data_IF_476610308040
#
_entry.id   IF_476610308040
#
_cell.length_a   1.000
_cell.length_b   1.000
_cell.length_c   1.000
_cell.angle_alpha   90.00
_cell.angle_beta   90.00
_cell.angle_gamma   90.00
#
_symmetry.space_group_name_H-M   'P 1'
#
loop_
_entity.id
_entity.type
_entity.pdbx_description
1 polymer ?
#
# COMPACT_ATOMS: atom_id res chain seq x y z
N UNK A 1 -9.66 9.73 -22.72
CA UNK A 1 -10.22 9.31 -21.61
C UNK A 1 -9.63 8.84 -20.55
N UNK A 2 -8.59 9.15 -19.49
CA UNK A 2 -8.41 8.69 -18.18
C UNK A 2 -9.16 7.67 -17.67
N UNK A 3 -8.92 5.96 -18.27
CA UNK A 3 -9.99 4.97 -17.49
C UNK A 3 -8.82 4.80 -15.82
N UNK A 4 -9.57 4.73 -15.07
CA UNK A 4 -9.64 4.76 -13.69
C UNK A 4 -9.29 2.67 -13.86
N UNK A 5 -8.40 2.23 -12.68
CA UNK A 5 -8.15 1.17 -12.84
C UNK A 5 -9.47 0.39 -12.32
N UNK A 6 -9.66 -0.90 -12.96
CA UNK A 6 -10.61 -1.92 -12.78
C UNK A 6 -10.56 -2.58 -11.54
N UNK A 7 -10.89 -2.32 -10.21
CA UNK A 7 -10.71 -2.94 -9.15
C UNK A 7 -11.44 -4.20 -8.89
N UNK A 8 -12.59 -4.46 -9.76
CA UNK A 8 -13.47 -5.76 -9.58
C UNK A 8 -12.78 -6.98 -9.62
N UNK A 9 -11.28 -7.16 -10.65
CA UNK A 9 -11.01 -7.99 -11.15
C UNK A 9 -9.82 -8.43 -9.72
N UNK A 10 -9.89 -7.31 -8.74
CA UNK A 10 -8.94 -7.46 -7.54
C UNK A 10 -9.21 -7.88 -6.50
N UNK A 11 -10.91 -7.29 -6.09
CA UNK A 11 -11.59 -7.09 -4.72
C UNK A 11 -12.98 -7.86 -5.48
N UNK A 12 -13.17 -8.26 -6.46
CA UNK A 12 -14.66 -9.00 -6.35
C UNK A 12 -15.40 -7.93 -7.15
N UNK A 13 -16.94 -8.28 -7.34
CA UNK A 13 -17.70 -6.94 -7.66
C UNK A 13 -18.50 -6.27 -7.08
N UNK A 14 -18.46 -6.33 -5.63
CA UNK A 14 -19.06 -5.73 -4.32
C UNK A 14 -18.22 -5.55 -3.00
N UNK A 15 -18.32 -4.27 -2.63
CA UNK A 15 -18.16 -4.03 -1.19
C UNK A 15 -18.64 -4.09 -0.68
N UNK A 16 -18.51 -4.08 0.89
CA UNK A 16 -19.23 -3.60 2.04
C UNK A 16 -19.12 -2.10 2.63
N UNK A 17 -20.25 -1.33 2.59
CA UNK A 17 -19.93 -0.24 3.23
C UNK A 17 -20.58 0.43 4.50
N UNK A 18 -20.55 1.01 5.10
CA UNK A 18 -21.54 1.79 6.46
C UNK A 18 -22.85 1.70 5.86
N UNK A 19 -23.27 1.61 4.32
CA UNK A 19 -24.22 1.95 3.86
C UNK A 19 -25.19 0.50 3.31
N UNK A 20 -24.75 -0.51 3.52
CA UNK A 20 -24.96 -1.58 2.92
C UNK A 20 -23.81 -1.59 1.55
N UNK A 21 -23.90 -3.15 0.99
CA UNK A 21 -23.08 -3.53 -0.38
C UNK A 21 -22.76 -2.60 -1.37
N UNK A 22 -22.00 -2.05 -2.00
CA UNK A 22 -21.58 -1.29 -3.23
C UNK A 22 -20.99 -2.22 -4.47
N UNK A 23 -21.24 -1.63 -5.80
CA UNK A 23 -19.83 -2.45 -6.45
C UNK A 23 -18.92 -1.51 -6.08
N UNK A 24 -18.06 -2.16 -6.34
CA UNK A 24 -16.77 -2.23 -6.33
C UNK A 24 -15.62 -0.82 -6.98
N UNK A 25 -16.40 -1.00 -8.53
CA UNK A 25 -16.00 0.39 -9.35
C UNK A 25 -16.97 1.57 -9.18
N UNK A 26 -17.92 1.38 -8.41
CA UNK A 26 -18.49 2.54 -7.63
C UNK A 26 -17.83 3.39 -6.49
N UNK A 27 -17.58 2.15 -5.42
CA UNK A 27 -16.52 2.86 -4.61
C UNK A 27 -15.44 3.02 -4.27
N UNK A 28 -14.66 2.97 -5.65
CA UNK A 28 -13.54 3.18 -5.98
C UNK A 28 -13.19 3.99 -7.00
N UNK A 29 -14.38 4.73 -7.58
CA UNK A 29 -14.17 5.67 -8.95
C UNK A 29 -13.57 7.03 -8.23
N UNK A 30 -12.81 7.43 -9.01
CA UNK A 30 -12.39 8.97 -9.22
C UNK A 30 -11.00 8.95 -8.12
N UNK A 31 -10.70 7.29 -7.08
CA UNK A 31 -9.73 7.67 -6.04
C UNK A 31 -8.77 7.78 -7.05
N UNK A 32 -7.24 8.19 -6.21
CA UNK A 32 -6.38 7.97 -6.71
C UNK A 32 -5.65 7.55 -5.92
N UNK A 33 -5.69 7.36 -4.74
CA UNK A 33 -5.02 6.02 -4.01
C UNK A 33 -6.07 5.34 -3.01
N UNK A 34 -5.54 3.96 -3.48
CA UNK A 34 -6.15 2.83 -2.97
C UNK A 34 -5.44 1.96 -1.59
N UNK A 35 -5.68 1.57 -0.76
CA UNK A 35 -5.40 1.50 0.64
C UNK A 35 -5.95 -0.07 0.70
N UNK A 36 -5.34 -1.31 1.25
CA UNK A 36 -5.91 -2.67 1.44
C UNK A 36 -5.29 -2.68 2.87
N UNK A 37 -6.35 -3.13 4.03
CA UNK A 37 -5.94 -2.71 5.42
C UNK A 37 -6.29 -3.98 5.64
N UNK A 38 -4.94 -4.97 6.07
CA UNK A 38 -5.38 -6.38 6.97
C UNK A 38 -5.48 -6.22 8.11
N UNK A 39 -6.13 -6.65 8.69
CA UNK A 39 -6.92 -6.77 10.63
C UNK A 39 -7.33 -7.76 10.65
N UNK A 40 -7.49 -7.49 11.97
CA UNK A 40 -8.68 -8.46 12.91
C UNK A 40 -9.18 -7.97 13.66
N UNK A 41 -10.03 -7.81 14.93
CA UNK A 41 -10.30 -7.55 15.97
C UNK A 41 -9.92 -8.59 17.28
N UNK A 42 -9.07 -9.84 16.82
CA UNK A 42 -8.54 -10.39 17.68
C UNK A 42 -7.10 -10.33 17.64
N UNK A 43 -6.59 -9.10 17.35
CA UNK A 43 -5.36 -8.39 17.02
C UNK A 43 -5.09 -7.41 17.89
N UNK A 44 -4.31 -7.65 19.23
CA UNK A 44 -4.02 -6.34 19.96
C UNK A 44 -3.21 -5.19 19.35
N UNK A 45 -2.19 -5.61 18.66
CA UNK A 45 -1.28 -4.13 17.69
C UNK A 45 -2.41 -3.56 16.50
N UNK A 46 -3.54 -4.57 15.85
CA UNK A 46 -4.08 -4.03 14.99
C UNK A 46 -5.29 -3.09 15.72
N UNK A 47 -5.55 -3.22 17.04
CA UNK A 47 -6.44 -2.76 17.42
C UNK A 47 -5.73 -1.35 17.77
N UNK A 48 -4.86 -1.03 18.28
CA UNK A 48 -3.69 -0.14 18.37
C UNK A 48 -3.88 0.78 16.93
N UNK A 49 -3.47 0.36 16.02
CA UNK A 49 -2.92 0.75 14.72
C UNK A 49 -4.82 1.63 14.18
N UNK A 50 -5.60 0.81 14.50
CA UNK A 50 -6.55 1.49 13.57
C UNK A 50 -7.32 2.57 14.14
N UNK A 51 -7.20 3.44 15.54
CA UNK A 51 -7.68 4.42 15.58
C UNK A 51 -6.51 5.29 14.62
N UNK A 52 -5.31 4.84 14.47
CA UNK A 52 -4.75 5.94 14.11
C UNK A 52 -4.73 6.16 12.72
N UNK A 53 -4.96 5.06 12.01
CA UNK A 53 -5.31 4.73 10.22
C UNK A 53 -6.36 5.87 10.01
N UNK A 54 -7.50 5.60 11.49
CA UNK A 54 -9.16 6.17 11.24
C UNK A 54 -8.60 7.37 11.07
N UNK A 55 -8.31 8.66 12.13
CA UNK A 55 -7.36 10.13 12.43
C UNK A 55 -7.04 10.32 10.97
N UNK A 56 -5.53 9.65 10.36
CA UNK A 56 -5.04 9.91 9.08
C UNK A 56 -5.79 9.74 8.06
N UNK A 57 -7.05 9.01 7.35
CA UNK A 57 -7.61 8.63 6.66
C UNK A 57 -9.08 9.89 6.64
N UNK A 58 -9.34 10.31 8.29
CA UNK A 58 -10.51 11.47 7.55
C UNK A 58 -9.61 12.39 7.72
N UNK A 59 -8.18 13.15 7.85
CA UNK A 59 -7.43 13.94 7.50
C UNK A 59 -7.63 14.54 5.93
N UNK A 60 -7.05 13.15 5.32
CA UNK A 60 -6.42 13.30 4.04
C UNK A 60 -7.30 12.74 3.04
N UNK A 61 -8.39 11.52 3.13
CA UNK A 61 -9.65 11.56 2.15
C UNK A 61 -10.03 11.97 0.92
N UNK A 62 -10.04 13.58 1.23
CA UNK A 62 -11.20 14.14 0.29
C UNK A 62 -9.98 14.85 -0.87
N UNK A 63 -9.13 15.37 0.14
CA UNK A 63 -7.66 15.99 -0.36
C UNK A 63 -6.78 15.46 -1.20
N UNK A 64 -7.02 13.88 -0.72
CA UNK A 64 -6.16 13.18 -1.56
C UNK A 64 -6.79 12.13 -2.41
N UNK A 65 -7.81 12.08 -2.52
CA UNK A 65 -8.96 11.07 -3.24
C UNK A 65 -8.74 9.86 -2.99
N UNK A 66 -8.57 9.55 -1.72
CA UNK A 66 -7.67 8.80 -0.86
C UNK A 66 -9.32 7.50 -0.03
N UNK A 67 -8.90 5.65 -0.66
CA UNK A 67 -9.77 5.30 0.39
C UNK A 67 -8.82 4.20 0.79
N UNK A 68 -9.44 3.66 1.56
CA UNK A 68 -9.36 2.54 2.42
C UNK A 68 -9.87 1.08 2.55
N UNK A 69 -10.03 -0.16 2.29
CA UNK A 69 -10.66 -1.32 1.92
C UNK A 69 -9.97 -2.39 3.33
N UNK A 70 -10.75 -2.48 3.96
CA UNK A 70 -10.55 -3.59 5.30
C UNK A 70 -11.02 -4.67 4.67
N UNK A 71 -9.58 -5.35 5.21
CA UNK A 71 -9.27 -6.85 4.54
C UNK A 71 -9.08 -7.33 5.89
N UNK A 72 -10.67 -8.47 6.21
CA UNK A 72 -10.47 -8.64 7.46
C UNK A 72 -10.01 -10.49 7.71
N UNK A 73 -9.04 -10.59 8.93
CA UNK A 73 -8.80 -12.00 9.33
C UNK A 73 -9.19 -12.22 10.50
N UNK A 74 -10.50 -11.48 10.57
CA UNK A 74 -11.30 -12.35 11.85
C UNK A 74 -11.83 -13.58 11.67
N UNK A 75 -11.86 -14.41 12.47
CA UNK A 75 -12.54 -15.72 12.66
C UNK A 75 -14.26 -15.96 12.12
N UNK A 76 -14.77 -15.14 12.45
CA UNK A 76 -16.46 -14.95 12.23
C UNK A 76 -16.67 -13.92 11.64
N UNK A 77 -18.10 -14.22 11.29
CA UNK A 77 -18.94 -12.66 10.62
C UNK A 77 -18.88 -11.81 11.92
N UNK A 78 -19.45 -12.04 13.27
CA UNK A 78 -19.65 -11.41 14.18
C UNK A 78 -19.00 -10.69 14.99
N UNK A 79 -17.23 -11.43 14.77
CA UNK A 79 -16.07 -10.58 15.22
C UNK A 79 -15.80 -9.33 13.82
N UNK A 80 -15.86 -9.84 12.72
CA UNK A 80 -16.10 -8.89 11.58
C UNK A 80 -16.50 -7.52 11.69
N UNK A 81 -18.01 -7.96 11.99
CA UNK A 81 -18.83 -7.19 12.03
C UNK A 81 -18.59 -6.26 13.17
N UNK A 82 -18.32 -6.15 14.23
CA UNK A 82 -18.46 -5.37 15.57
C UNK A 82 -17.21 -4.41 15.23
N UNK A 83 -15.98 -5.25 15.15
CA UNK A 83 -14.66 -4.44 14.55
C UNK A 83 -14.88 -3.56 13.30
N UNK A 84 -15.68 -4.11 12.34
CA UNK A 84 -15.74 -3.05 11.00
C UNK A 84 -16.64 -1.67 11.56
N UNK A 85 -17.72 -2.08 12.10
CA UNK A 85 -18.59 -0.73 13.00
C UNK A 85 -17.80 -0.11 13.85
N UNK A 86 -16.67 -0.37 14.43
CA UNK A 86 -15.79 0.63 15.35
C UNK A 86 -14.99 1.25 13.80
N UNK A 87 -14.46 0.84 13.28
CA UNK A 87 -13.39 1.46 12.16
C UNK A 87 -14.17 2.73 12.04
N UNK A 88 -13.23 3.90 10.92
CA UNK A 88 -13.71 4.42 10.07
C UNK A 88 -14.49 4.25 9.25
N UNK A 89 -15.09 5.33 8.36
CA UNK A 89 -15.93 5.41 7.53
C UNK A 89 -15.23 5.09 5.83
N UNK A 90 -15.07 3.77 6.36
CA UNK A 90 -14.17 3.24 4.49
C UNK A 90 -14.98 1.82 4.06
N UNK A 91 -14.74 0.98 3.28
CA UNK A 91 -15.02 0.22 2.72
C UNK A 91 -14.35 -1.30 2.95
N UNK A 92 -15.30 -2.24 3.15
CA UNK A 92 -14.38 -3.23 3.59
C UNK A 92 -14.71 -4.32 2.13
N UNK A 93 -13.72 -5.74 2.04
CA UNK A 93 -13.88 -6.68 1.64
C UNK A 93 -15.27 -7.43 2.28
N UNK A 94 -16.34 -8.11 2.03
CA UNK A 94 -17.10 -8.54 2.28
C UNK A 94 -16.50 -9.94 3.03
N UNK A 95 -17.02 -10.31 4.16
CA UNK A 95 -16.45 -11.17 5.09
C UNK A 95 -16.30 -12.20 4.48
N UNK A 96 -17.43 -12.94 3.70
CA UNK A 96 -17.71 -14.45 3.20
C UNK A 96 -16.44 -14.48 2.02
N UNK A 97 -15.88 -13.35 1.60
CA UNK A 97 -15.39 -13.62 0.52
C UNK A 97 -13.90 -14.34 0.97
N UNK A 98 -13.66 -15.05 1.59
CA UNK A 98 -12.28 -15.66 1.63
C UNK A 98 -11.63 -15.90 0.55
N UNK A 99 -11.80 -16.29 -0.34
CA UNK A 99 -10.72 -16.47 -1.60
C UNK A 99 -10.34 -15.35 -1.96
N UNK A 100 -10.58 -14.46 -2.04
CA UNK A 100 -10.20 -12.69 -2.47
C UNK A 100 -9.33 -12.61 -1.45
N UNK A 101 -9.73 -12.50 -0.12
CA UNK A 101 -8.73 -12.65 1.21
C UNK A 101 -7.62 -12.70 0.73
N UNK A 102 -7.57 -14.45 0.72
CA UNK A 102 -6.41 -15.22 0.67
C UNK A 102 -5.60 -14.99 -1.01
N UNK A 103 -6.07 -14.84 -1.84
CA UNK A 103 -5.30 -14.30 -3.24
C UNK A 103 -4.66 -13.00 -2.93
N UNK A 104 -5.55 -11.99 -2.32
CA UNK A 104 -4.69 -10.56 -1.93
C UNK A 104 -3.48 -11.05 -1.02
N UNK A 105 -3.65 -11.84 0.43
CA UNK A 105 -2.82 -11.88 1.27
C UNK A 105 -1.62 -12.77 1.02
N UNK A 106 -1.82 -13.38 -0.38
CA UNK A 106 -0.45 -14.31 -1.67
C UNK A 106 0.02 -13.36 -1.91
N UNK A 107 -0.85 -12.11 -2.90
CA UNK A 107 -0.27 -11.34 -3.85
C UNK A 107 0.51 -10.23 -3.34
N UNK A 108 0.55 -10.21 -2.18
CA UNK A 108 0.81 -8.43 -1.67
C UNK A 108 1.84 -9.14 -0.26
N UNK A 109 2.47 -10.65 -0.39
CA UNK A 109 2.68 -11.47 0.59
C UNK A 109 2.91 -10.87 1.97
N UNK A 110 1.86 -10.73 2.62
CA UNK A 110 1.14 -10.32 4.14
C UNK A 110 1.28 -11.56 4.92
N UNK A 111 2.53 -11.28 5.65
CA UNK A 111 3.24 -12.14 6.68
C UNK A 111 2.50 -12.27 7.62
N UNK A 112 1.98 -10.95 8.33
CA UNK A 112 1.20 -10.74 9.87
C UNK A 112 0.41 -9.40 9.47
N UNK A 113 -0.31 -9.36 10.38
CA UNK A 113 -1.17 -8.44 10.85
C UNK A 113 -0.94 -7.16 11.92
N UNK A 114 -1.34 -5.98 12.27
CA UNK A 114 -1.62 -5.03 11.07
C UNK A 114 -0.59 -4.92 9.73
N UNK A 115 -1.13 -4.66 8.74
CA UNK A 115 -0.31 -4.29 7.19
C UNK A 115 -1.36 -3.20 6.20
N UNK A 116 -0.79 -2.79 5.69
CA UNK A 116 -0.87 -1.30 4.65
C UNK A 116 -0.63 -1.23 3.45
N UNK A 117 -1.26 -1.68 2.50
CA UNK A 117 -0.54 -1.83 1.32
C UNK A 117 -1.71 -1.01 0.32
N UNK A 118 -0.20 -0.34 -0.39
CA UNK A 118 -0.49 1.27 -0.87
C UNK A 118 -0.86 0.86 -2.26
N UNK A 119 -1.93 1.04 -3.11
CA UNK A 119 -2.05 0.90 -4.77
C UNK A 119 -2.31 2.43 -5.23
N UNK A 120 -1.86 2.47 -6.41
CA UNK A 120 -2.26 3.66 -7.23
C UNK A 120 -3.51 3.46 -7.68
N UNK A 121 -4.60 4.35 -7.94
CA UNK A 121 -5.81 4.34 -8.03
C UNK A 121 -6.49 3.90 -9.35
N UNK A 122 -5.09 4.84 -10.55
CA UNK A 122 -5.11 5.10 -11.47
C UNK A 122 -5.24 3.75 -12.76
N UNK A 123 -4.07 2.77 -11.90
CA UNK A 123 -2.76 1.84 -12.61
C UNK A 123 -3.09 0.39 -11.70
N UNK A 124 -3.76 0.53 -10.53
CA UNK A 124 -3.87 -0.80 -9.70
C UNK A 124 -2.19 -0.88 -9.29
N UNK A 125 -1.49 -0.46 -9.46
CA UNK A 125 0.14 -0.73 -9.38
C UNK A 125 0.41 -0.87 -7.81
N UNK A 126 1.32 -1.63 -7.02
CA UNK A 126 1.74 -1.31 -5.91
C UNK A 126 2.56 0.30 -5.25
N UNK A 127 2.11 0.75 -4.51
CA UNK A 127 2.77 1.81 -4.34
C UNK A 127 4.06 1.36 -3.43
N UNK A 128 3.51 0.84 -2.43
CA UNK A 128 4.59 0.40 -1.08
C UNK A 128 3.21 -0.94 -0.72
N UNK A 129 3.84 -1.39 0.57
CA UNK A 129 3.70 -2.19 1.73
C UNK A 129 3.48 -1.80 2.78
N UNK A 130 4.83 -1.05 3.28
CA UNK A 130 5.03 -0.40 3.98
C UNK A 130 4.17 1.08 4.72
N UNK A 131 3.29 1.08 4.62
CA UNK A 131 1.91 1.75 4.53
C UNK A 131 1.32 1.63 5.94
N UNK A 132 1.63 1.28 7.08
CA UNK A 132 1.51 0.99 8.26
C UNK A 132 2.97 1.94 9.29
N UNK A 133 4.11 2.02 8.31
CA UNK A 133 5.14 2.86 8.78
C UNK A 133 5.02 3.85 8.50
N UNK A 134 4.01 4.12 7.30
CA UNK A 134 4.00 5.09 6.86
C UNK A 134 3.64 6.29 7.39
N UNK A 135 2.10 5.95 7.54
CA UNK A 135 1.28 6.21 8.57
C UNK A 135 1.36 6.66 10.44
N UNK A 136 2.71 5.74 10.77
CA UNK A 136 2.82 5.99 12.17
C UNK A 136 4.25 7.10 12.12
N UNK A 137 5.34 7.61 11.01
CA UNK A 137 6.45 7.71 11.63
C UNK A 137 6.75 8.57 10.33
N UNK A 138 5.79 9.15 8.68
CA UNK A 138 6.00 10.00 8.15
C UNK A 138 4.53 10.09 7.41
N UNK A 139 3.83 11.00 8.52
CA UNK A 139 2.34 11.05 7.34
C UNK A 139 2.19 11.92 6.07
N UNK A 140 2.99 12.84 6.52
CA UNK A 140 3.32 14.11 5.32
C UNK A 140 4.01 13.15 4.19
N UNK A 141 4.64 12.53 3.96
CA UNK A 141 5.01 12.06 2.62
C UNK A 141 4.01 11.09 1.73
N UNK A 142 2.80 11.05 2.52
CA UNK A 142 1.81 10.12 1.54
C UNK A 142 1.87 10.70 0.04
N UNK A 143 2.00 9.84 -0.68
CA UNK A 143 1.33 8.02 -0.76
C UNK A 143 2.68 7.02 -0.32
N UNK A 144 4.08 7.55 -0.04
CA UNK A 144 4.98 7.16 0.45
C UNK A 144 5.69 6.43 -0.77
N UNK A 145 5.21 7.04 -2.02
CA UNK A 145 6.07 6.49 -3.07
C UNK A 145 7.57 6.40 -3.17
N UNK A 146 8.19 4.92 -3.08
CA UNK A 146 10.03 4.96 -3.33
C UNK A 146 10.49 5.45 -3.83
N UNK A 147 11.27 6.23 -3.76
CA UNK A 147 12.42 7.28 -5.07
C UNK A 147 12.54 6.64 -6.04
N UNK A 148 12.70 7.01 -7.58
CA UNK A 148 12.85 5.91 -8.20
C UNK A 148 14.21 6.22 -8.31
N UNK A 149 14.99 5.07 -9.25
CA UNK A 149 16.39 4.67 -9.09
C UNK A 149 17.20 5.78 -9.55
N UNK A 150 16.38 6.64 -10.80
CA UNK A 150 17.29 7.51 -10.86
C UNK A 150 17.31 8.78 -10.23
N UNK A 151 16.06 8.80 -9.02
CA UNK A 151 16.17 10.02 -7.88
C UNK A 151 17.18 9.70 -6.98
N UNK A 152 17.10 8.08 -6.84
CA UNK A 152 18.98 8.02 -6.04
C UNK A 152 19.45 7.98 -6.73
N UNK A 153 20.06 7.39 -7.40
CA UNK A 153 21.15 8.11 -8.54
C UNK A 153 21.75 9.72 -8.27
N UNK A 154 20.62 10.18 -8.78
CA UNK A 154 20.84 11.42 -8.58
C UNK A 154 20.84 12.44 -7.08
N UNK A 155 20.54 11.35 -6.43
CA UNK A 155 20.97 12.23 -5.05
C UNK A 155 22.07 11.69 -3.84
N UNK A 156 23.03 10.74 -5.00
CA UNK A 156 24.15 10.25 -4.27
C UNK A 156 25.35 11.42 -4.72
N UNK A 157 26.19 11.12 -4.07
CA UNK A 157 27.82 11.85 -4.28
C UNK A 157 28.17 11.39 -6.03
N UNK A 158 29.25 12.53 -6.58
CA UNK A 158 29.30 11.84 -8.17
C UNK A 158 30.43 10.45 -7.65
N UNK A 159 29.73 10.10 -8.86
CA UNK A 159 29.92 8.34 -9.13
C UNK A 159 31.72 9.10 -9.26
N UNK A 160 33.19 8.06 -9.19
CA UNK A 160 34.27 8.63 -9.76
C UNK A 160 34.88 7.34 -10.33
N UNK A 161 35.62 7.07 -11.55
CA UNK A 161 36.11 6.24 -12.04
C UNK A 161 37.55 5.72 -11.60
N UNK A 162 38.18 4.55 -12.14
CA UNK A 162 39.36 4.19 -11.47
C UNK A 162 40.46 5.03 -11.43
N UNK A 163 40.33 6.30 -11.61
CA UNK A 163 41.65 7.46 -12.38
C UNK A 163 41.13 8.40 -11.08
N UNK A 164 39.64 8.43 -10.68
CA UNK A 164 39.23 9.02 -9.13
C UNK A 164 38.62 10.45 -9.51
N UNK A 165 38.34 10.44 -11.50
CA UNK A 165 37.85 11.38 -11.72
C UNK A 165 36.08 11.62 -11.99
N UNK A 166 35.61 12.38 -11.46
CA UNK A 166 33.79 12.26 -11.41
C UNK A 166 33.19 11.72 -12.89
N UNK A 167 32.53 10.73 -12.91
CA UNK A 167 31.76 10.77 -14.26
C UNK A 167 29.90 11.15 -14.06
N UNK A 168 29.58 11.50 -14.89
CA UNK A 168 28.21 11.32 -15.10
C UNK A 168 27.54 9.95 -15.38
N UNK A 169 26.48 9.25 -14.85
CA UNK A 169 25.90 8.18 -15.35
C UNK A 169 24.65 8.41 -16.14
N UNK A 170 24.39 9.85 -16.42
CA UNK A 170 23.14 10.53 -17.22
C UNK A 170 23.43 10.50 -18.56
N UNK A 171 24.95 10.39 -18.65
CA UNK A 171 25.64 10.80 -20.07
C UNK A 171 26.02 9.08 -20.78
N UNK A 172 25.57 8.13 -19.86
CA UNK A 172 26.34 7.10 -20.81
C UNK A 172 24.96 5.74 -21.32
N UNK A 173 25.23 5.88 -22.75
CA UNK A 173 24.19 4.73 -23.11
C UNK A 173 23.91 3.49 -23.12
N UNK A 174 23.32 2.68 -22.66
CA UNK A 174 22.98 1.23 -22.03
C UNK A 174 22.56 1.10 -20.98
N UNK A 175 22.32 -0.25 -20.50
CA UNK A 175 22.04 -0.89 -19.02
C UNK A 175 23.25 -0.32 -18.16
N UNK A 176 22.74 0.28 -16.91
CA UNK A 176 23.48 0.31 -15.38
C UNK A 176 23.40 -0.82 -14.99
N UNK A 177 24.72 -1.41 -14.39
CA UNK A 177 24.81 -2.31 -13.53
C UNK A 177 25.58 -1.92 -12.39
N UNK A 178 24.42 -2.16 -11.43
CA UNK A 178 24.86 -1.12 -9.94
C UNK A 178 25.56 -3.10 -9.13
N UNK A 179 26.48 -3.16 -8.85
CA UNK A 179 27.52 -3.81 -7.95
C UNK A 179 27.87 -3.85 -6.33
N UNK A 180 26.93 -4.17 -5.89
CA UNK A 180 27.48 -3.80 -3.88
C UNK A 180 27.90 -5.32 -3.72
N UNK A 181 29.17 -4.46 -2.66
CA UNK A 181 30.35 -5.71 -2.70
C UNK A 181 30.97 -4.76 -1.41
N UNK A 182 32.20 -5.55 -0.89
CA UNK A 182 32.67 -5.05 0.70
C UNK A 182 33.80 -5.93 0.94
N UNK A 183 35.66 -5.33 1.05
CA UNK A 183 36.53 -6.47 1.16
C UNK A 183 36.07 -7.40 3.00
N UNK A 184 35.03 -6.86 3.14
CA UNK A 184 35.21 -8.22 4.38
C UNK A 184 34.24 -9.15 4.00
N UNK A 185 33.65 -9.08 3.01
CA UNK A 185 32.34 -9.96 2.50
C UNK A 185 32.87 -11.39 1.64
N UNK A 186 33.13 -12.60 2.32
CA UNK A 186 33.87 -13.50 1.45
C UNK A 186 33.59 -13.95 0.52
N UNK A 187 32.21 -14.27 -0.10
CA UNK A 187 31.19 -13.71 -1.14
C UNK A 187 31.42 -13.32 -1.83
N UNK A 188 31.95 -12.20 -2.10
CA UNK A 188 31.55 -10.57 -2.65
C UNK A 188 32.87 -10.57 -3.28
#
# INVERSE_FOLDING_TARGET
MSGFHDFSTLLGNTLETKQGQKPTNEVLAGKDVVALYFSAHWCPPCRGFTPQLGKFYDSIKDSKNFEVIFVSSDRDASQFKEYYDEQADWAALPFKDRATKNALSKKYKVRGIPTLVILDGKTGETITTDGREGVSSEPEAFPWKPPSVQDILSSLPPFVDKEGEEVSLSERPGPLLLYFSAHWCPPC
#
